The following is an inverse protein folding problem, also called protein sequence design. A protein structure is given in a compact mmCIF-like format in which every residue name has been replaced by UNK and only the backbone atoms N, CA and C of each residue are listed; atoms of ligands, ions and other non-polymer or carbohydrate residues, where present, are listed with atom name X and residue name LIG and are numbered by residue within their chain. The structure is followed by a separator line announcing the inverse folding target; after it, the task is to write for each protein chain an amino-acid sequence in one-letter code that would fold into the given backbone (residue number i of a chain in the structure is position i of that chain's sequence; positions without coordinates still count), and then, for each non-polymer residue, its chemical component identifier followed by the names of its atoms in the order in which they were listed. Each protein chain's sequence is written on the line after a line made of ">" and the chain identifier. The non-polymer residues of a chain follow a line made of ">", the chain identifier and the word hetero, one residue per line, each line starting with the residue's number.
data_IF_129602633514
#
_entry.id   IF_129602633514
#
_cell.length_a   1.000
_cell.length_b   1.000
_cell.length_c   1.000
_cell.angle_alpha   90.00
_cell.angle_beta   90.00
_cell.angle_gamma   90.00
#
_symmetry.space_group_name_H-M   'P 1'
#
loop_
_entity.id
_entity.type
_entity.pdbx_description
1 polymer ?
#
# COMPACT_ATOMS: atom_id res chain seq x y z
N UNK A 1 16.70 0.67 -13.80
CA UNK A 1 16.74 0.34 -12.43
C UNK A 1 15.17 0.31 -11.93
N UNK A 2 14.94 -0.95 -11.85
CA UNK A 2 13.34 -1.45 -12.04
C UNK A 2 12.94 -1.09 -10.77
N UNK A 3 11.14 -0.91 -10.86
CA UNK A 3 10.75 -0.49 -9.40
C UNK A 3 11.00 -1.55 -7.96
N UNK A 4 11.42 -2.34 -9.10
CA UNK A 4 11.36 -4.05 -7.96
C UNK A 4 12.70 -3.98 -7.47
N UNK A 5 13.76 -3.49 -7.79
CA UNK A 5 15.12 -4.01 -7.25
C UNK A 5 14.82 -2.81 -5.79
N UNK A 6 14.79 -1.65 -6.03
CA UNK A 6 14.29 -0.87 -4.48
C UNK A 6 13.72 -1.28 -3.74
N UNK A 7 12.89 -2.38 -3.76
CA UNK A 7 11.69 -3.07 -2.90
C UNK A 7 12.68 -3.50 -1.72
N UNK A 8 12.55 -3.19 -0.23
CA UNK A 8 13.26 -4.17 0.49
C UNK A 8 13.20 -5.69 0.43
N UNK A 9 14.06 -6.44 1.82
CA UNK A 9 13.85 -7.63 1.37
C UNK A 9 12.44 -8.35 2.20
N UNK A 10 11.54 -8.52 1.93
CA UNK A 10 10.33 -9.19 2.69
C UNK A 10 10.19 -10.33 1.81
N UNK A 11 9.33 -11.28 2.71
CA UNK A 11 9.04 -13.04 2.47
C UNK A 11 7.57 -12.34 1.94
N UNK A 12 6.50 -11.36 2.40
CA UNK A 12 5.23 -11.42 1.59
C UNK A 12 5.58 -9.51 0.92
N UNK A 13 4.60 -9.73 0.04
CA UNK A 13 4.03 -8.47 -0.77
C UNK A 13 3.03 -8.10 -0.87
N UNK A 14 1.86 -7.15 -0.33
CA UNK A 14 1.16 -6.80 -0.17
C UNK A 14 0.92 -5.66 -1.62
N UNK A 15 0.00 -5.75 -1.97
CA UNK A 15 -0.29 -4.81 -3.81
C UNK A 15 -1.15 -4.63 -3.88
N UNK A 16 -1.87 -3.71 -4.35
CA UNK A 16 -3.25 -3.73 -5.38
C UNK A 16 -3.44 -4.78 -6.22
N UNK A 17 -4.68 -4.90 -6.65
CA UNK A 17 -5.18 -5.61 -8.16
C UNK A 17 -4.78 -4.52 -9.05
N UNK A 18 -4.86 -3.84 -9.67
CA UNK A 18 -4.00 -3.12 -10.23
C UNK A 18 -1.89 -3.36 -10.49
N UNK A 19 -2.04 -4.04 -9.98
CA UNK A 19 -0.67 -4.63 -9.66
C UNK A 19 -0.26 -5.98 -10.31
N UNK A 20 -1.51 -6.18 -10.40
CA UNK A 20 -1.71 -7.58 -11.26
C UNK A 20 -1.67 -8.22 -12.61
N UNK A 21 -0.15 -8.12 -12.57
CA UNK A 21 0.47 -8.09 -14.28
C UNK A 21 1.40 -9.59 -13.61
N UNK A 22 1.22 -10.12 -14.89
CA UNK A 22 2.26 -11.60 -14.97
C UNK A 22 3.63 -11.13 -14.37
N UNK A 23 4.24 -10.56 -15.64
CA UNK A 23 5.66 -10.15 -15.16
C UNK A 23 5.93 -9.44 -14.07
N UNK A 24 5.50 -8.84 -13.08
CA UNK A 24 5.52 -9.12 -11.89
C UNK A 24 5.42 -9.32 -10.78
N UNK A 25 4.55 -10.69 -11.12
CA UNK A 25 4.13 -11.76 -9.33
C UNK A 25 5.74 -12.36 -10.21
N UNK A 26 5.92 -12.76 -11.79
CA UNK A 26 7.40 -13.56 -11.32
C UNK A 26 8.50 -12.67 -11.14
N UNK A 27 8.77 -11.66 -11.24
CA UNK A 27 10.07 -10.94 -10.44
C UNK A 27 9.79 -10.51 -9.22
N UNK A 28 8.76 -10.76 -8.75
CA UNK A 28 8.63 -11.31 -7.30
C UNK A 28 9.16 -12.42 -7.17
N UNK A 29 8.50 -13.20 -7.46
CA UNK A 29 9.02 -14.55 -7.34
C UNK A 29 10.43 -14.89 -7.29
N UNK A 30 11.16 -14.05 -8.61
CA UNK A 30 12.47 -14.66 -8.56
C UNK A 30 12.97 -13.94 -7.68
N UNK A 31 12.48 -12.80 -6.89
CA UNK A 31 13.48 -12.60 -5.66
C UNK A 31 13.03 -13.43 -4.35
N UNK A 32 12.35 -14.54 -4.60
CA UNK A 32 11.70 -15.37 -3.60
C UNK A 32 10.57 -14.51 -2.36
N UNK A 33 9.94 -13.23 -3.37
CA UNK A 33 8.88 -12.35 -2.38
C UNK A 33 7.54 -13.51 -2.80
N UNK A 34 6.78 -13.69 -1.89
CA UNK A 34 5.35 -14.40 -2.12
C UNK A 34 4.49 -13.04 -2.71
N UNK A 35 3.74 -13.17 -3.36
CA UNK A 35 2.80 -11.96 -3.72
C UNK A 35 1.76 -11.89 -3.86
N UNK A 36 1.23 -11.35 -2.58
CA UNK A 36 0.04 -11.17 -1.33
C UNK A 36 -1.21 -10.63 -2.99
N UNK A 37 -1.16 -10.72 -3.78
CA UNK A 37 -2.18 -9.56 -4.68
C UNK A 37 -3.57 -10.27 -4.99
N UNK A 38 -4.55 -9.61 -4.78
CA UNK A 38 -5.94 -9.86 -5.22
C UNK A 38 -6.00 -10.36 -7.14
N UNK A 39 -6.41 -11.36 -7.82
CA UNK A 39 -6.49 -11.58 -8.96
C UNK A 39 -7.51 -10.36 -9.75
N UNK A 40 -7.04 -9.74 -10.82
CA UNK A 40 -8.16 -8.93 -11.62
C UNK A 40 -9.46 -10.27 -11.88
N UNK A 41 -10.48 -9.13 -12.21
CA UNK A 41 -11.78 -10.26 -12.70
C UNK A 41 -11.75 -10.51 -14.13
N UNK A 42 -10.75 -10.06 -14.90
CA UNK A 42 -10.40 -10.57 -16.41
C UNK A 42 -9.66 -12.02 -15.86
N UNK A 43 -8.70 -12.30 -15.33
CA UNK A 43 -7.86 -12.93 -15.57
C UNK A 43 -8.52 -14.99 -15.48
N UNK A 44 -8.23 -15.38 -16.57
CA UNK A 44 -8.98 -16.73 -16.72
C UNK A 44 -8.24 -18.09 -15.43
N UNK A 45 -7.68 -17.26 -15.06
CA UNK A 45 -6.85 -18.48 -13.80
C UNK A 45 -6.58 -17.43 -12.75
N UNK A 46 -7.53 -17.68 -11.59
CA UNK A 46 -7.43 -17.32 -10.68
C UNK A 46 -6.36 -17.22 -9.15
N UNK A 47 -5.37 -16.35 -8.86
CA UNK A 47 -3.95 -17.20 -8.40
C UNK A 47 -4.91 -17.12 -6.82
N UNK A 48 -4.80 -18.21 -6.14
CA UNK A 48 -4.40 -17.67 -4.77
C UNK A 48 -3.90 -16.80 -3.44
N UNK A 49 -4.32 -16.20 -3.33
CA UNK A 49 -3.97 -14.70 -1.94
C UNK A 49 -4.29 -15.09 -0.80
N UNK A 50 -3.92 -14.74 0.19
CA UNK A 50 -4.07 -14.96 1.39
C UNK A 50 -4.79 -13.94 1.83
N UNK A 51 -6.08 -14.01 2.22
CA UNK A 51 -7.22 -12.98 2.18
C UNK A 51 -6.91 -12.32 3.52
N UNK A 52 -6.74 -13.04 4.75
CA UNK A 52 -6.22 -12.53 6.31
C UNK A 52 -5.48 -11.66 5.97
N UNK A 53 -4.21 -11.77 5.24
CA UNK A 53 -3.06 -10.90 4.99
C UNK A 53 -3.22 -9.55 4.68
N UNK A 54 -4.30 -9.60 3.20
CA UNK A 54 -5.01 -8.71 2.42
C UNK A 54 -5.84 -8.13 3.42
N UNK A 55 -6.55 -8.25 4.55
CA UNK A 55 -7.01 -7.62 4.95
C UNK A 55 -6.50 -6.77 5.65
N UNK A 56 -5.10 -6.62 6.71
CA UNK A 56 -4.68 -5.62 6.63
C UNK A 56 -4.02 -3.90 6.12
N UNK A 57 -4.44 -4.56 4.61
CA UNK A 57 -4.70 -2.94 3.73
C UNK A 57 -5.90 -2.33 4.29
N UNK A 58 -6.73 -2.73 4.86
CA UNK A 58 -7.75 -2.02 5.34
C UNK A 58 -7.18 -0.25 6.39
N UNK A 59 -6.13 -1.21 7.46
CA UNK A 59 -5.37 -0.13 8.20
C UNK A 59 -4.91 0.73 7.31
N UNK A 60 -4.66 0.52 6.04
CA UNK A 60 -3.41 1.50 5.50
C UNK A 60 -4.88 2.17 4.67
N UNK A 61 -5.85 1.63 4.00
CA UNK A 61 -6.94 2.41 3.54
C UNK A 61 -7.28 3.63 4.14
N UNK A 62 -7.52 2.98 5.62
CA UNK A 62 -8.58 4.01 6.46
C UNK A 62 -7.10 5.19 6.65
N UNK A 63 -6.18 5.07 7.13
CA UNK A 63 -5.09 5.51 7.17
C UNK A 63 -5.31 6.63 5.77
N UNK A 64 -5.29 6.25 4.70
CA UNK A 64 -4.46 7.14 3.79
C UNK A 64 -6.22 8.19 3.63
N UNK A 65 -7.41 7.24 4.05
CA UNK A 65 -8.35 8.28 3.94
C UNK A 65 -8.67 9.19 5.45
N UNK A 66 -8.17 9.07 6.52
CA UNK A 66 -8.35 10.03 7.46
C UNK A 66 -6.95 10.95 6.79
N UNK A 67 -6.47 10.99 6.41
CA UNK A 67 -5.26 12.07 5.49
C UNK A 67 -5.97 12.82 4.43
N UNK A 68 -6.58 12.22 3.61
CA UNK A 68 -7.60 12.84 2.21
C UNK A 68 -8.44 13.77 2.98
N UNK A 69 -9.05 13.66 4.41
CA UNK A 69 -10.12 14.30 4.70
C UNK A 69 -9.47 15.60 5.43
N UNK A 70 -8.27 15.33 6.55
CA UNK A 70 -7.49 15.84 7.33
C UNK A 70 -6.81 16.90 6.17
N UNK A 71 -6.70 16.53 4.77
CA UNK A 71 -6.17 17.37 4.11
C UNK A 71 -6.99 18.42 3.20
N UNK A 72 -8.84 18.22 3.36
CA UNK A 72 -9.58 18.90 2.77
C UNK A 72 -9.60 19.92 3.81
N UNK A 73 -9.78 19.71 5.04
CA UNK A 73 -10.11 20.37 5.70
C UNK A 73 -8.20 21.43 6.69
N UNK A 74 -7.30 20.49 6.21
CA UNK A 74 -5.88 21.48 6.33
C UNK A 74 -5.41 22.34 5.60
N UNK A 75 -5.37 22.16 4.00
CA UNK A 75 -5.47 22.82 2.77
C UNK A 75 -6.54 23.98 2.77
N UNK A 76 -7.24 24.44 3.86
CA UNK A 76 -7.75 25.44 3.35
C UNK A 76 -7.73 26.50 4.46
N UNK A 77 -6.57 26.17 5.45
CA UNK A 77 -5.51 26.83 6.60
C UNK A 77 -4.28 26.83 6.61
N UNK A 78 -3.82 26.18 5.94
CA UNK A 78 -2.47 25.61 5.66
C UNK A 78 -1.21 26.38 4.33
N UNK A 79 -0.48 27.05 4.44
CA UNK A 79 -0.08 27.03 3.49
C UNK A 79 1.77 26.98 3.54
N UNK A 80 2.46 25.90 4.17
CA UNK A 80 3.18 25.58 4.20
C UNK A 80 3.95 24.30 4.33
N UNK A 81 4.13 24.11 3.28
CA UNK A 81 4.32 22.18 2.75
C UNK A 81 5.06 21.60 4.03
N UNK A 82 5.33 21.79 4.66
CA UNK A 82 6.55 21.69 6.09
C UNK A 82 6.38 20.95 6.64
N UNK A 83 5.11 21.93 7.70
CA UNK A 83 4.21 22.13 8.66
C UNK A 83 3.20 20.32 7.86
N UNK A 84 2.83 20.62 7.04
CA UNK A 84 1.67 19.78 6.38
C UNK A 84 2.15 18.32 6.47
N UNK A 85 3.47 18.00 5.82
CA UNK A 85 4.27 16.77 5.97
C UNK A 85 4.72 16.52 7.45
N UNK A 86 4.82 17.19 8.35
CA UNK A 86 5.09 16.73 9.75
C UNK A 86 3.80 16.05 10.35
N UNK A 87 3.08 17.06 10.14
CA UNK A 87 1.16 16.62 10.55
C UNK A 87 0.94 15.15 9.66
N UNK A 88 1.72 15.18 8.62
CA UNK A 88 1.67 13.95 7.90
C UNK A 88 1.97 12.40 8.43
N UNK A 89 3.25 12.97 8.71
CA UNK A 89 3.93 12.03 9.68
C UNK A 89 3.78 11.68 11.22
N UNK A 90 3.33 12.62 11.44
CA UNK A 90 2.52 11.94 13.09
C UNK A 90 1.20 11.45 13.03
N UNK A 91 0.23 11.99 12.17
CA UNK A 91 -0.88 11.28 12.07
C UNK A 91 -0.79 9.52 11.44
N UNK A 92 -0.03 9.31 10.78
CA UNK A 92 0.53 8.18 10.05
C UNK A 92 0.42 7.56 11.42
N UNK A 93 1.72 7.82 12.05
CA UNK A 93 2.05 7.23 12.87
C UNK A 93 1.22 6.88 14.47
N UNK A 94 0.51 7.79 14.07
CA UNK A 94 -0.65 7.71 15.74
C UNK A 94 -1.82 6.82 15.09
N UNK A 95 -1.57 6.56 13.56
CA UNK A 95 -2.98 5.50 13.49
C UNK A 95 -2.46 4.08 13.10
N UNK A 96 -1.09 4.04 12.69
CA UNK A 96 -0.52 2.92 12.86
C UNK A 96 -0.58 1.80 14.03
N UNK A 97 0.03 2.52 15.63
CA UNK A 97 0.49 2.13 16.37
C UNK A 97 -1.16 2.17 17.20
N UNK A 98 -2.02 2.95 16.98
CA UNK A 98 -3.02 2.85 17.88
C UNK A 98 -4.62 1.91 17.93
N UNK A 99 -4.16 1.37 15.92
CA UNK A 99 -5.13 0.66 15.59
C UNK A 99 -4.68 -0.93 15.10
#
# INVERSE_FOLDING_TARGET
>A
MDAIDALPETRELLADRAYDAGWFRDALRARGITPCIPPRRSRKRPCSYDQDLYKQRHKIEVMFGRIKDWRRRAMRYDCCAHTFFSALCLAASVIFYLD
#
